data_IF_034697013896
#
_entry.id   IF_034697013896
#
_cell.length_a   1.000
_cell.length_b   1.000
_cell.length_c   1.000
_cell.angle_alpha   90.00
_cell.angle_beta   90.00
_cell.angle_gamma   90.00
#
_symmetry.space_group_name_H-M   'P 1'
#
loop_
_entity.id
_entity.type
_entity.pdbx_description
1 polymer ?
#
# COMPACT_ATOMS: atom_id res chain seq x y z
N UNK A 1 -0.02 24.89 13.80
CA UNK A 1 1.25 23.82 13.97
C UNK A 1 2.29 24.63 13.24
N UNK A 2 3.60 24.91 13.35
CA UNK A 2 4.83 25.15 12.62
C UNK A 2 4.99 23.80 12.06
N UNK A 3 5.92 24.16 10.70
CA UNK A 3 6.62 23.53 10.25
C UNK A 3 7.62 22.04 10.65
N UNK A 4 8.63 22.91 11.77
CA UNK A 4 9.41 21.83 12.89
C UNK A 4 8.55 20.92 13.76
N UNK A 5 7.25 21.27 14.28
CA UNK A 5 6.87 20.51 15.13
C UNK A 5 5.73 19.06 14.14
N UNK A 6 5.64 19.57 12.50
CA UNK A 6 5.41 18.74 11.80
C UNK A 6 6.60 17.61 10.95
N UNK A 7 7.80 17.78 11.59
CA UNK A 7 8.76 17.40 10.57
C UNK A 7 9.59 16.42 11.91
N UNK A 8 8.80 16.77 13.34
CA UNK A 8 9.06 16.31 14.77
C UNK A 8 8.03 15.31 14.80
N UNK A 9 6.74 15.25 14.16
CA UNK A 9 5.96 14.29 14.36
C UNK A 9 6.49 13.24 13.35
N UNK A 10 6.45 13.31 12.18
CA UNK A 10 6.83 12.32 10.81
C UNK A 10 8.14 11.66 11.64
N UNK A 11 9.15 12.14 12.02
CA UNK A 11 10.29 11.92 12.39
C UNK A 11 10.37 11.10 14.19
N UNK A 12 9.49 11.28 14.78
CA UNK A 12 8.95 10.26 15.77
C UNK A 12 9.09 8.92 15.75
N UNK A 13 9.43 8.21 17.09
CA UNK A 13 10.18 7.10 16.69
C UNK A 13 8.88 6.07 17.17
N UNK A 14 7.61 5.73 17.35
CA UNK A 14 5.98 5.63 16.77
C UNK A 14 6.13 5.39 15.42
N UNK A 15 5.94 7.11 14.57
CA UNK A 15 6.01 7.00 13.52
C UNK A 15 7.29 6.00 12.30
N UNK A 16 8.48 6.02 12.49
CA UNK A 16 9.65 4.98 12.32
C UNK A 16 9.21 3.43 12.87
N UNK A 17 8.54 3.19 13.93
CA UNK A 17 8.04 1.69 14.32
C UNK A 17 7.07 1.58 13.34
N UNK A 18 6.21 2.06 13.11
CA UNK A 18 5.03 1.98 11.96
C UNK A 18 5.42 1.39 10.79
N UNK A 19 6.32 2.52 10.43
CA UNK A 19 6.71 2.15 9.06
C UNK A 19 7.51 1.00 8.79
N UNK A 20 8.09 0.59 9.64
CA UNK A 20 9.07 -0.59 9.61
C UNK A 20 8.24 -2.22 9.70
N UNK A 21 7.21 -1.61 10.38
CA UNK A 21 6.44 -2.65 10.48
C UNK A 21 5.25 -3.17 9.20
N UNK A 22 4.87 -1.70 8.74
CA UNK A 22 4.47 -1.92 7.64
C UNK A 22 5.55 -2.04 5.80
N UNK A 23 6.28 -2.26 6.15
CA UNK A 23 7.54 -2.41 5.56
C UNK A 23 7.89 -3.93 5.42
N UNK A 24 8.02 -4.68 6.81
CA UNK A 24 7.68 -5.82 7.37
C UNK A 24 7.11 -6.46 6.43
N UNK A 25 5.75 -6.64 6.60
CA UNK A 25 4.69 -6.52 5.76
C UNK A 25 4.48 -6.85 4.18
N UNK A 26 4.86 -5.46 3.43
CA UNK A 26 4.90 -5.89 2.44
C UNK A 26 6.06 -6.91 1.89
N UNK A 27 7.20 -6.79 2.62
CA UNK A 27 8.25 -7.84 2.32
C UNK A 27 7.81 -9.02 2.49
N UNK A 28 7.36 -9.60 3.61
CA UNK A 28 6.41 -10.87 3.83
C UNK A 28 5.52 -10.96 2.31
N UNK A 29 4.82 -10.05 2.22
CA UNK A 29 3.85 -10.62 0.78
C UNK A 29 4.57 -10.69 -0.26
N UNK A 30 5.59 -9.85 -0.91
CA UNK A 30 6.62 -9.84 -1.52
C UNK A 30 7.76 -10.90 -1.93
N UNK A 31 7.43 -12.38 -1.03
CA UNK A 31 8.62 -13.05 -0.84
C UNK A 31 10.16 -13.06 -0.17
N UNK A 32 9.92 -11.48 0.33
CA UNK A 32 10.90 -12.06 0.90
C UNK A 32 10.95 -12.46 2.60
N UNK A 33 9.32 -13.48 2.83
CA UNK A 33 9.59 -14.01 4.50
C UNK A 33 10.80 -15.00 4.55
N UNK A 34 11.96 -15.37 3.84
CA UNK A 34 12.88 -16.21 3.79
C UNK A 34 14.11 -15.23 4.53
N UNK A 35 14.36 -14.32 4.92
CA UNK A 35 14.61 -12.69 5.31
C UNK A 35 15.02 -13.55 7.08
N UNK A 36 13.45 -13.46 7.39
CA UNK A 36 12.96 -13.25 8.46
C UNK A 36 13.30 -14.48 9.42
N UNK A 37 12.85 -15.71 8.26
CA UNK A 37 12.82 -17.04 8.97
C UNK A 37 14.17 -17.66 9.23
N UNK A 38 15.26 -16.62 8.36
CA UNK A 38 16.58 -17.04 8.91
C UNK A 38 17.26 -16.31 9.68
N UNK A 39 16.44 -14.87 10.14
CA UNK A 39 16.94 -14.47 11.21
C UNK A 39 16.60 -14.91 12.85
N UNK A 40 15.10 -15.77 12.70
CA UNK A 40 14.43 -16.54 13.63
C UNK A 40 15.62 -17.86 13.75
N UNK A 41 16.02 -18.53 12.93
CA UNK A 41 16.47 -19.95 13.27
C UNK A 41 17.72 -19.20 13.82
N UNK A 42 18.55 -18.04 13.41
CA UNK A 42 19.78 -17.72 14.19
C UNK A 42 19.59 -17.45 15.53
N UNK A 43 18.63 -17.12 15.96
CA UNK A 43 18.40 -16.67 16.82
C UNK A 43 18.09 -17.78 18.28
N UNK A 44 17.83 -19.23 17.47
CA UNK A 44 16.95 -20.17 18.07
C UNK A 44 18.50 -21.62 18.05
N UNK A 45 19.20 -21.48 16.97
CA UNK A 45 20.00 -22.27 16.56
C UNK A 45 21.60 -21.58 16.42
N UNK A 46 22.17 -22.67 16.83
CA UNK A 46 23.45 -22.34 17.00
C UNK A 46 24.28 -22.07 15.11
N UNK A 47 24.97 -20.96 14.89
CA UNK A 47 25.59 -20.43 13.86
C UNK A 47 26.01 -21.79 12.84
N UNK A 48 26.99 -23.04 13.52
CA UNK A 48 27.19 -24.41 12.88
C UNK A 48 25.57 -25.01 11.98
N UNK A 49 24.46 -24.97 13.02
CA UNK A 49 23.76 -25.78 13.09
C UNK A 49 22.67 -25.06 11.51
N UNK A 50 22.49 -23.75 11.65
CA UNK A 50 22.03 -23.26 10.81
C UNK A 50 22.82 -22.95 9.17
N UNK A 51 23.96 -23.92 9.37
CA UNK A 51 24.68 -23.48 8.25
C UNK A 51 24.87 -25.03 7.52
N UNK A 52 24.71 -25.87 8.36
CA UNK A 52 24.75 -27.32 8.20
C UNK A 52 22.71 -27.63 7.54
N UNK A 53 22.20 -26.87 7.80
CA UNK A 53 20.76 -26.78 7.21
C UNK A 53 20.61 -26.70 5.83
N UNK A 54 20.43 -28.11 5.11
CA UNK A 54 20.72 -28.03 3.48
C UNK A 54 19.60 -26.99 2.35
N UNK A 55 18.35 -26.88 3.16
CA UNK A 55 17.17 -26.31 2.64
C UNK A 55 16.41 -26.13 3.60
N UNK A 56 16.31 -24.39 3.22
CA UNK A 56 15.46 -23.67 4.01
C UNK A 56 14.66 -23.39 3.00
N UNK A 57 13.28 -24.15 3.35
CA UNK A 57 11.67 -23.56 2.06
C UNK A 57 10.52 -22.93 2.73
N UNK A 58 10.14 -22.21 3.01
CA UNK A 58 9.25 -21.18 3.30
C UNK A 58 8.01 -21.17 1.94
N UNK A 59 6.78 -20.99 2.64
CA UNK A 59 5.69 -21.27 1.83
C UNK A 59 5.10 -19.82 2.16
N UNK A 60 4.70 -18.93 0.82
CA UNK A 60 4.25 -17.60 1.74
C UNK A 60 2.47 -17.97 1.49
N UNK A 61 1.79 -17.77 2.37
CA UNK A 61 0.65 -18.06 2.86
C UNK A 61 0.28 -17.33 2.84
N UNK A 62 0.46 -15.75 3.37
CA UNK A 62 0.35 -14.29 3.41
C UNK A 62 -0.15 -13.87 2.21
N UNK A 63 0.89 -13.93 1.29
CA UNK A 63 0.21 -13.57 0.15
C UNK A 63 -0.79 -14.59 -0.84
N UNK A 64 -0.89 -15.70 -0.51
CA UNK A 64 -1.85 -16.67 -1.17
C UNK A 64 -3.24 -16.47 -0.57
N UNK A 65 -3.24 -15.99 0.51
CA UNK A 65 -4.07 -15.67 1.41
C UNK A 65 -5.21 -14.33 1.23
N UNK A 66 -4.10 -12.95 1.33
CA UNK A 66 -4.61 -12.25 0.83
C UNK A 66 -4.65 -11.79 -0.59
N UNK A 67 -4.45 -12.56 -1.52
CA UNK A 67 -4.49 -12.48 -3.05
C UNK A 67 -6.35 -13.26 -3.06
N UNK A 68 -6.62 -14.24 -2.39
CA UNK A 68 -7.64 -14.95 -2.56
C UNK A 68 -9.04 -13.91 -1.98
N UNK A 69 -8.41 -12.85 -1.03
CA UNK A 69 -9.34 -12.33 0.36
C UNK A 69 -9.58 -11.35 -0.95
N UNK A 70 -8.67 -10.88 -1.55
CA UNK A 70 -8.90 -9.38 -2.48
C UNK A 70 -9.44 -9.79 -3.56
N UNK A 71 -10.84 -10.03 -3.43
CA UNK A 71 -11.87 -10.19 -4.61
C UNK A 71 -12.48 -8.63 -5.50
N UNK A 72 -12.45 -7.68 -5.01
CA UNK A 72 -12.62 -6.75 -5.47
C UNK A 72 -11.85 -6.53 -6.87
N UNK A 73 -12.41 -6.09 -8.35
CA UNK A 73 -11.85 -5.60 -9.26
C UNK A 73 -11.12 -7.17 -9.74
N UNK A 74 -11.24 -8.33 -8.95
CA UNK A 74 -11.17 -9.63 -9.91
C UNK A 74 -11.81 -9.88 -11.40
N UNK A 75 -13.24 -9.21 -11.31
CA UNK A 75 -13.69 -8.88 -12.66
C UNK A 75 -13.66 -7.35 -13.01
N UNK A 76 -13.92 -7.52 -14.64
CA UNK A 76 -13.86 -5.61 -14.60
C UNK A 76 -15.26 -4.76 -14.42
N UNK A 77 -14.93 -3.94 -13.73
CA UNK A 77 -16.44 -3.02 -12.94
C UNK A 77 -17.07 -2.23 -14.27
N UNK A 78 -18.47 -2.71 -14.22
CA UNK A 78 -19.47 -2.25 -14.61
C UNK A 78 -19.81 -0.71 -14.59
N UNK A 79 -19.34 0.26 -15.41
CA UNK A 79 -19.45 1.73 -15.21
C UNK A 79 -20.59 2.22 -15.87
N UNK A 80 -21.83 2.98 -15.15
CA UNK A 80 -22.66 3.62 -15.26
C UNK A 80 -22.32 5.04 -15.55
N UNK A 81 -22.63 5.63 -16.33
CA UNK A 81 -22.87 7.26 -16.39
C UNK A 81 -23.73 7.82 -16.20
N UNK A 82 -24.12 8.86 -15.50
CA UNK A 82 -25.14 9.97 -15.61
C UNK A 82 -25.69 9.80 -17.19
N UNK A 83 -27.30 9.54 -17.48
CA UNK A 83 -27.86 9.86 -19.04
C UNK A 83 -27.42 11.43 -18.80
N UNK A 84 -26.96 12.41 -18.02
CA UNK A 84 -27.38 13.81 -18.26
C UNK A 84 -25.34 14.28 -19.21
N UNK A 85 -24.97 13.27 -19.23
CA UNK A 85 -23.81 13.41 -19.44
C UNK A 85 -23.50 13.04 -21.54
N UNK A 86 -22.87 14.15 -21.99
CA UNK A 86 -22.97 14.03 -23.87
C UNK A 86 -21.61 12.89 -23.88
N UNK A 87 -22.18 12.19 -24.77
CA UNK A 87 -20.82 11.10 -25.48
C UNK A 87 -19.68 11.60 -25.71
N UNK A 88 -19.43 12.54 -26.03
CA UNK A 88 -17.51 12.75 -25.94
C UNK A 88 -17.30 13.27 -24.22
N UNK A 89 -17.93 13.51 -23.55
CA UNK A 89 -17.53 13.47 -21.87
C UNK A 89 -17.45 12.30 -21.32
N UNK A 90 -18.73 11.45 -21.98
CA UNK A 90 -18.27 9.75 -21.74
C UNK A 90 -16.58 9.57 -22.34
N UNK A 91 -16.90 9.38 -23.67
CA UNK A 91 -14.87 9.39 -24.09
C UNK A 91 -14.08 9.50 -23.05
N UNK A 92 -14.40 11.20 -22.85
CA UNK A 92 -13.28 11.55 -22.02
C UNK A 92 -12.95 10.94 -20.67
N UNK A 93 -14.03 10.53 -20.60
CA UNK A 93 -14.19 9.42 -18.61
C UNK A 93 -13.18 8.46 -19.06
N UNK A 94 -13.63 7.62 -19.97
CA UNK A 94 -13.09 6.96 -20.41
C UNK A 94 -11.32 6.66 -20.69
N UNK A 95 -11.05 7.38 -21.67
CA UNK A 95 -9.70 8.17 -21.52
C UNK A 95 -9.06 8.54 -20.17
N UNK A 96 -9.59 8.99 -19.53
CA UNK A 96 -9.12 9.30 -18.04
C UNK A 96 -8.90 8.10 -17.24
N UNK A 97 -10.01 7.21 -16.85
CA UNK A 97 -9.36 5.60 -16.49
C UNK A 97 -8.70 5.31 -17.09
N UNK A 98 -8.62 4.95 -18.40
CA UNK A 98 -7.26 4.33 -19.08
C UNK A 98 -6.13 4.87 -19.02
N UNK A 99 -5.99 5.86 -19.15
CA UNK A 99 -4.23 6.71 -18.88
C UNK A 99 -3.98 6.78 -17.51
N UNK A 100 -5.30 6.35 -16.24
CA UNK A 100 -4.20 6.38 -15.00
C UNK A 100 -4.24 4.82 -14.71
N UNK A 101 -4.87 4.10 -15.32
CA UNK A 101 -5.13 2.59 -15.03
C UNK A 101 -5.59 2.37 -14.01
N UNK A 102 -7.21 2.62 -14.07
CA UNK A 102 -7.48 2.81 -12.36
C UNK A 102 -7.96 1.44 -12.26
N UNK A 103 -8.81 0.47 -13.06
CA UNK A 103 -8.99 -1.34 -12.36
C UNK A 103 -7.97 -1.47 -11.75
N UNK A 104 -6.24 -1.76 -12.75
CA UNK A 104 -5.43 -2.39 -11.91
C UNK A 104 -4.99 -1.47 -10.73
N UNK A 105 -4.83 0.02 -10.59
CA UNK A 105 -4.66 0.28 -9.47
C UNK A 105 -5.64 0.59 -8.13
N UNK A 106 -6.62 0.46 -8.57
CA UNK A 106 -7.80 0.00 -7.16
C UNK A 106 -7.49 -1.42 -7.04
N UNK A 107 -7.27 -2.27 -7.73
CA UNK A 107 -7.05 -4.09 -7.46
C UNK A 107 -6.06 -4.05 -6.88
N UNK A 108 -5.04 -3.21 -6.83
CA UNK A 108 -3.99 -2.86 -6.24
C UNK A 108 -4.41 -2.43 -4.81
N UNK A 109 -4.86 -1.55 -4.70
CA UNK A 109 -5.24 -0.77 -3.44
C UNK A 109 -6.59 -1.49 -2.26
N UNK A 110 -7.00 -2.27 -3.21
CA UNK A 110 -7.62 -3.36 -2.56
C UNK A 110 -6.61 -4.66 -2.05
N UNK A 111 -5.94 -5.12 -2.23
CA UNK A 111 -4.83 -5.79 -2.05
C UNK A 111 -3.87 -5.44 -0.63
N UNK A 112 -3.36 -3.91 -1.18
CA UNK A 112 -2.40 -3.23 -0.14
C UNK A 112 -3.39 -2.74 1.01
N UNK A 113 -4.54 -2.26 1.13
CA UNK A 113 -5.85 -2.48 2.07
C UNK A 113 -5.43 -3.75 2.88
N UNK A 114 -6.15 -4.99 2.19
CA UNK A 114 -6.51 -5.86 2.99
C UNK A 114 -5.41 -6.05 3.38
N UNK A 115 -3.66 -6.28 3.30
CA UNK A 115 -2.14 -6.05 3.91
C UNK A 115 -2.03 -5.29 5.10
N UNK A 116 -2.36 -3.86 5.15
CA UNK A 116 -1.99 -3.38 5.91
C UNK A 116 -3.31 -2.56 7.07
N UNK A 117 -4.80 -2.76 6.46
CA UNK A 117 -5.97 -1.94 6.91
C UNK A 117 -5.73 -0.46 6.11
N UNK A 118 -4.86 -0.30 5.66
CA UNK A 118 -4.99 1.14 4.92
C UNK A 118 -4.28 1.18 4.11
N UNK A 119 -4.29 2.33 2.94
CA UNK A 119 -3.69 2.20 2.08
C UNK A 119 -4.35 4.29 1.73
N UNK A 120 -3.08 4.88 0.78
CA UNK A 120 -3.48 6.31 0.20
C UNK A 120 -3.65 5.62 -1.11
N UNK A 121 -4.63 6.79 -1.76
CA UNK A 121 -4.53 6.32 -3.00
C UNK A 121 -4.19 8.10 -3.99
N UNK A 122 -2.96 8.11 -4.26
CA UNK A 122 -2.64 9.62 -5.10
C UNK A 122 -2.77 9.55 -6.25
N UNK A 123 -3.58 10.84 -6.73
CA UNK A 123 -3.94 11.02 -7.97
C UNK A 123 -3.64 12.54 -8.54
N UNK A 124 -2.80 12.07 -9.84
CA UNK A 124 -1.83 13.46 -10.27
C UNK A 124 -1.78 13.46 -11.49
N UNK A 125 -1.89 14.76 -12.13
CA UNK A 125 -1.99 15.59 -13.43
C UNK A 125 -0.27 15.31 -13.70
N UNK A 126 0.05 14.72 -14.62
CA UNK A 126 1.17 14.85 -15.12
C UNK A 126 1.63 14.38 -16.90
N UNK A 127 2.30 15.41 -17.44
CA UNK A 127 2.23 15.38 -19.28
C UNK A 127 0.62 15.49 -19.83
N UNK A 128 -0.04 16.29 -18.74
CA UNK A 128 -1.35 16.07 -19.96
C UNK A 128 -2.39 14.89 -19.15
N UNK A 129 -2.10 13.73 -18.45
CA UNK A 129 -2.58 12.92 -17.80
C UNK A 129 -3.16 12.54 -16.93
N UNK A 130 -3.52 12.09 -16.71
CA UNK A 130 -4.09 11.79 -14.65
C UNK A 130 -2.89 10.61 -14.47
N UNK A 131 -2.51 10.47 -13.79
CA UNK A 131 -1.65 9.69 -13.00
C UNK A 131 -2.30 8.91 -11.77
N UNK A 132 -2.83 7.90 -11.84
CA UNK A 132 -3.20 7.34 -10.45
C UNK A 132 -1.52 5.80 -9.83
N UNK A 133 -1.19 6.06 -8.48
CA UNK A 133 -0.50 5.85 -7.43
C UNK A 133 -1.42 5.05 -6.26
N UNK A 134 -0.79 3.69 -5.89
CA UNK A 134 -0.95 3.11 -4.83
C UNK A 134 0.38 3.24 -3.95
N UNK A 135 -0.05 4.07 -2.79
CA UNK A 135 1.29 4.25 -1.71
C UNK A 135 0.28 3.54 -0.40
N UNK A 136 1.20 2.37 0.16
CA UNK A 136 1.74 1.61 1.31
C UNK A 136 1.77 2.87 2.46
N UNK A 137 1.71 2.08 3.42
CA UNK A 137 1.35 2.84 4.83
C UNK A 137 2.67 3.51 4.89
N UNK A 138 4.00 3.03 5.14
CA UNK A 138 5.54 3.38 4.62
C UNK A 138 6.10 4.18 3.79
N UNK A 139 5.20 4.73 2.91
CA UNK A 139 5.72 5.76 1.93
C UNK A 139 4.60 6.81 2.06
N UNK A 140 4.05 6.98 3.23
CA UNK A 140 3.43 8.56 3.69
C UNK A 140 3.34 8.71 4.90
N UNK A 141 3.00 10.03 5.00
CA UNK A 141 2.64 10.51 6.46
C UNK A 141 1.27 11.28 6.34
N UNK A 142 0.60 10.80 7.61
CA UNK A 142 -0.51 11.87 7.35
C UNK A 142 0.06 12.24 9.32
N UNK A 143 -0.16 13.94 8.60
CA UNK A 143 -0.52 14.40 10.23
C UNK A 143 -1.97 14.99 10.80
N UNK A 144 -2.63 14.34 11.74
CA UNK A 144 -3.28 14.81 12.02
C UNK A 144 -3.97 16.54 12.62
N UNK A 145 -4.87 17.18 12.43
CA UNK A 145 -4.92 18.19 13.19
C UNK A 145 -5.23 18.05 14.66
N UNK A 146 -4.19 18.97 15.35
CA UNK A 146 -4.19 18.55 16.75
C UNK A 146 -5.09 19.26 17.61
N UNK A 147 -5.93 19.68 17.03
CA UNK A 147 -7.41 20.17 17.50
C UNK A 147 -8.40 20.08 17.40
N UNK A 148 -8.79 19.62 16.34
CA UNK A 148 -9.64 17.92 16.10
C UNK A 148 -8.93 17.38 14.81
N UNK A 149 -8.79 16.30 15.59
CA UNK A 149 -8.34 15.14 14.30
C UNK A 149 -9.55 14.39 13.61
N UNK A 150 -10.70 14.44 13.44
CA UNK A 150 -11.67 14.10 12.66
C UNK A 150 -11.63 15.25 11.43
N UNK A 151 -10.83 16.57 11.39
CA UNK A 151 -10.92 17.22 10.46
C UNK A 151 -9.73 16.97 9.32
N UNK A 152 -9.84 17.41 8.73
CA UNK A 152 -8.99 17.49 7.53
C UNK A 152 -7.30 17.07 7.77
N UNK A 153 -6.74 16.14 7.58
CA UNK A 153 -5.20 16.35 8.21
C UNK A 153 -4.12 17.86 7.73
N UNK A 154 -3.17 17.96 8.51
CA UNK A 154 -2.57 19.73 8.52
C UNK A 154 -1.41 19.34 7.08
N UNK A 155 -0.89 17.80 7.39
CA UNK A 155 -0.15 17.54 6.36
C UNK A 155 -0.42 15.53 5.90
N UNK A 156 0.57 15.70 4.51
CA UNK A 156 0.55 14.17 4.10
C UNK A 156 1.81 14.33 3.77
#
# INVERSE_FOLDING_TARGET
>A
MNLKSIIDEIESDENKARKAEHLKRNRVYNDYQREYVLEMLKNEFSAQTVREMRTITSVNLCRRIIDECSSIYKRKPERETSSEISEAQHEAIELIYQDAKADTNLKRANQKFKLHQQCAIQVLPKNGKIQMRVLSPHQYDVVPNPFNPEDEPVAY
#
